data_IF_541717388203
#
_entry.id   IF_541717388203
#
_cell.length_a   1.000
_cell.length_b   1.000
_cell.length_c   1.000
_cell.angle_alpha   90.00
_cell.angle_beta   90.00
_cell.angle_gamma   90.00
#
_symmetry.space_group_name_H-M   'P 1'
#
loop_
_entity.id
_entity.type
_entity.pdbx_description
1 polymer ?
#
# COMPACT_ATOMS: atom_id res chain seq x y z
N UNK A 1 -1.64 -6.81 12.01
CA UNK A 1 -0.41 -6.95 13.48
C UNK A 1 0.98 -6.99 12.38
N UNK A 2 1.22 -8.26 11.47
CA UNK A 2 2.47 -8.71 11.30
C UNK A 2 3.20 -8.05 9.85
N UNK A 3 2.62 -6.79 9.22
CA UNK A 3 2.92 -5.94 8.09
C UNK A 3 4.29 -5.59 8.66
N UNK A 4 4.36 -4.58 9.81
CA UNK A 4 5.44 -3.54 10.19
C UNK A 4 6.60 -4.45 10.57
N UNK A 5 6.71 -5.98 11.36
CA UNK A 5 7.75 -6.35 11.59
C UNK A 5 8.31 -7.10 10.38
N UNK A 6 7.44 -7.74 9.31
CA UNK A 6 7.49 -8.59 8.46
C UNK A 6 8.50 -7.35 7.13
N UNK A 7 8.23 -6.15 6.99
CA UNK A 7 8.42 -5.28 6.45
C UNK A 7 10.23 -4.92 6.49
N UNK A 8 10.27 -4.42 8.31
CA UNK A 8 11.52 -4.08 8.53
C UNK A 8 12.84 -5.36 8.48
N UNK A 9 12.10 -6.31 8.97
CA UNK A 9 12.89 -7.68 7.91
C UNK A 9 13.38 -7.88 6.93
N UNK A 10 12.13 -7.76 5.79
CA UNK A 10 12.62 -7.50 4.53
C UNK A 10 13.74 -6.60 4.05
N UNK A 11 13.16 -5.33 4.62
CA UNK A 11 14.39 -4.26 3.99
C UNK A 11 15.50 -4.37 4.75
N UNK A 12 15.64 -5.16 6.12
CA UNK A 12 16.95 -5.50 6.90
C UNK A 12 17.74 -6.58 5.86
N UNK A 13 17.48 -7.27 5.03
CA UNK A 13 17.84 -8.44 4.42
C UNK A 13 18.66 -8.15 2.86
N UNK A 14 17.69 -6.80 2.89
CA UNK A 14 17.65 -6.60 1.02
C UNK A 14 18.56 -5.06 0.33
N UNK A 15 18.57 -4.20 1.86
CA UNK A 15 18.85 -3.01 1.59
C UNK A 15 20.30 -2.52 2.19
N UNK A 16 21.48 -2.12 2.17
CA UNK A 16 22.42 -1.67 2.81
C UNK A 16 22.42 -0.54 4.07
N UNK A 17 22.62 -0.85 5.12
CA UNK A 17 22.85 0.06 6.27
C UNK A 17 22.58 1.54 6.32
N UNK A 18 23.32 2.38 4.79
CA UNK A 18 23.53 3.48 4.81
C UNK A 18 21.89 3.76 4.01
N UNK A 19 21.31 3.09 3.38
CA UNK A 19 20.05 3.63 2.75
C UNK A 19 19.06 3.18 3.37
N UNK A 20 19.07 2.60 4.31
CA UNK A 20 17.74 1.58 4.79
C UNK A 20 16.56 2.67 5.60
N UNK A 21 17.37 3.79 6.12
CA UNK A 21 16.88 5.18 6.67
C UNK A 21 15.76 5.72 5.27
N UNK A 22 16.37 5.66 4.19
CA UNK A 22 15.36 6.27 3.17
C UNK A 22 14.40 5.34 2.34
N UNK A 23 14.75 4.23 2.37
CA UNK A 23 13.95 2.93 2.13
C UNK A 23 12.87 3.40 2.96
N UNK A 24 13.29 3.13 4.60
CA UNK A 24 11.91 2.97 5.75
C UNK A 24 11.13 3.93 5.19
N UNK A 25 11.46 5.47 4.82
CA UNK A 25 10.63 6.42 5.12
C UNK A 25 9.83 6.67 3.75
N UNK A 26 10.24 6.20 3.11
CA UNK A 26 9.90 5.77 1.36
C UNK A 26 8.38 5.22 2.03
N UNK A 27 8.36 3.99 2.60
CA UNK A 27 7.79 2.63 2.74
C UNK A 27 6.91 3.63 3.91
N UNK A 28 6.97 4.41 5.20
CA UNK A 28 6.50 4.62 5.72
C UNK A 28 5.32 5.63 5.17
N UNK A 29 5.88 6.78 3.97
CA UNK A 29 5.40 7.84 3.67
C UNK A 29 4.45 7.25 2.60
N UNK A 30 4.53 6.05 2.00
CA UNK A 30 3.71 5.62 1.05
C UNK A 30 2.51 5.24 1.64
N UNK A 31 2.51 4.56 3.03
CA UNK A 31 1.20 4.11 3.90
C UNK A 31 0.08 5.23 4.58
N UNK A 32 1.17 6.48 4.45
CA UNK A 32 0.40 7.63 4.87
C UNK A 32 -0.53 7.98 3.95
N UNK A 33 0.15 8.29 2.56
CA UNK A 33 -0.67 8.45 1.38
C UNK A 33 -1.45 7.73 0.81
N UNK A 34 -0.97 6.43 0.90
CA UNK A 34 -2.26 5.39 0.90
C UNK A 34 -3.73 5.44 1.58
N UNK A 35 -3.20 5.50 3.14
CA UNK A 35 -4.33 6.28 4.11
C UNK A 35 -5.18 7.29 3.91
N UNK A 36 -4.60 8.45 3.10
CA UNK A 36 -5.21 9.73 2.65
C UNK A 36 -6.09 9.73 2.00
N UNK A 37 -5.06 8.93 0.32
CA UNK A 37 -6.00 8.91 -0.63
C UNK A 37 -7.53 7.88 -0.08
N UNK A 38 -7.02 7.06 -0.05
CA UNK A 38 -8.02 5.70 0.31
C UNK A 38 -9.10 6.95 1.11
N UNK A 39 -9.23 7.81 2.06
CA UNK A 39 -10.42 8.49 2.65
C UNK A 39 -10.74 9.39 2.00
N UNK A 40 -9.75 9.82 1.35
CA UNK A 40 -10.20 10.95 0.15
C UNK A 40 -11.28 10.52 -0.77
N UNK A 41 -10.75 9.26 -1.75
CA UNK A 41 -11.46 8.61 -2.46
C UNK A 41 -12.98 7.79 -2.22
N UNK A 42 -12.94 7.18 -0.59
CA UNK A 42 -13.82 6.43 -0.44
C UNK A 42 -15.14 7.04 -0.56
N UNK A 43 -15.32 8.66 -0.42
CA UNK A 43 -16.68 8.94 0.26
C UNK A 43 -16.97 9.81 -1.34
N UNK A 44 -15.89 9.81 -2.35
CA UNK A 44 -16.56 10.01 -3.39
C UNK A 44 -17.24 8.62 -4.47
N UNK A 45 -16.66 8.15 -3.74
CA UNK A 45 -16.98 6.29 -4.60
C UNK A 45 -18.22 6.56 -4.19
N UNK A 46 -18.37 6.31 -2.98
CA UNK A 46 -19.86 6.09 -2.23
C UNK A 46 -20.95 6.71 -2.60
N UNK A 47 -20.71 8.03 -3.07
CA UNK A 47 -21.53 9.14 -3.24
C UNK A 47 -22.20 8.98 -5.02
N UNK A 48 -20.66 8.63 -5.56
CA UNK A 48 -21.35 8.23 -7.13
C UNK A 48 -21.98 6.79 -7.21
N UNK A 49 -21.14 5.87 -6.37
CA UNK A 49 -21.75 4.23 -7.07
C UNK A 49 -21.90 3.51 -5.66
N UNK A 50 -22.46 4.19 -4.37
CA UNK A 50 -22.57 3.19 -3.55
C UNK A 50 -21.50 2.65 -3.20
N UNK A 51 -21.78 2.20 -1.54
CA UNK A 51 -20.71 2.00 -1.09
C UNK A 51 -19.90 0.21 -1.47
N UNK A 52 -20.26 -0.35 -2.08
CA UNK A 52 -19.60 -1.80 -2.73
C UNK A 52 -18.33 -1.06 -3.52
N UNK A 53 -18.70 -0.24 -4.07
CA UNK A 53 -17.57 0.28 -5.38
C UNK A 53 -16.33 0.74 -4.69
N UNK A 54 -16.23 0.75 -3.25
CA UNK A 54 -14.92 1.23 -2.46
C UNK A 54 -14.49 -0.38 -2.68
N UNK A 55 -14.66 -1.07 -2.41
CA UNK A 55 -13.99 -2.88 -1.84
C UNK A 55 -13.72 -2.94 -3.82
N UNK A 56 -14.51 -3.06 -4.55
CA UNK A 56 -14.29 -2.82 -5.59
C UNK A 56 -13.04 -2.55 -6.66
N UNK A 57 -12.99 -1.01 -5.97
CA UNK A 57 -12.09 0.11 -6.48
C UNK A 57 -10.68 -0.96 -5.62
N UNK A 58 -10.56 -0.58 -4.09
CA UNK A 58 -9.21 -1.04 -3.46
C UNK A 58 -9.22 -2.47 -3.96
N UNK A 59 -9.82 -3.36 -3.91
CA UNK A 59 -9.80 -4.97 -4.42
C UNK A 59 -8.92 -4.77 -5.83
N UNK A 60 -9.93 -4.18 -6.43
CA UNK A 60 -8.78 -4.81 -7.93
C UNK A 60 -7.56 -4.23 -7.95
N UNK A 61 -7.13 -2.78 -7.44
CA UNK A 61 -5.57 -2.39 -6.89
C UNK A 61 -4.94 -3.16 -6.45
N UNK A 62 -5.77 -4.17 -5.35
CA UNK A 62 -4.34 -5.05 -4.63
C UNK A 62 -4.60 -6.28 -5.85
N UNK A 63 -5.38 -6.50 -6.26
CA UNK A 63 -5.43 -7.95 -7.69
C UNK A 63 -4.52 -7.07 -8.44
N UNK A 64 -4.51 -5.96 -9.30
CA UNK A 64 -3.41 -6.02 -10.57
C UNK A 64 -1.91 -6.09 -9.71
N UNK A 65 -2.03 -5.05 -8.71
CA UNK A 65 -0.23 -4.97 -8.16
C UNK A 65 0.08 -6.65 -7.79
N UNK A 66 -0.95 -7.60 -7.26
CA UNK A 66 -0.96 -8.94 -7.06
C UNK A 66 -0.17 -9.79 -8.62
N UNK A 67 -0.79 -9.19 -9.30
CA UNK A 67 -0.74 -9.98 -10.65
C UNK A 67 0.84 -9.32 -11.37
N UNK A 68 1.09 -7.81 -11.27
CA UNK A 68 2.52 -7.64 -11.45
C UNK A 68 3.71 -8.25 -10.46
N UNK A 69 3.38 -8.54 -9.14
CA UNK A 69 4.29 -9.10 -8.54
C UNK A 69 4.41 -10.26 -8.56
N UNK A 70 3.45 -11.54 -9.36
CA UNK A 70 3.43 -12.71 -9.80
C UNK A 70 4.05 -12.79 -11.06
N UNK A 71 4.11 -11.87 -12.36
CA UNK A 71 4.68 -11.59 -13.29
C UNK A 71 6.34 -11.38 -13.18
N UNK A 72 7.20 -10.97 -11.95
CA UNK A 72 8.36 -10.76 -11.62
C UNK A 72 8.68 -12.18 -11.01
#
# INVERSE_FOLDING_TARGET
GVAMPAMNNLLSKWIPLSERSRSLALVYSGMYLGSVTGLAVSPALINKFGWPSVFYSFGSLGSIWFALWANK
#
